data_IF_270210812159
#
_entry.id   IF_270210812159
#
_cell.length_a   1.000
_cell.length_b   1.000
_cell.length_c   1.000
_cell.angle_alpha   90.00
_cell.angle_beta   90.00
_cell.angle_gamma   90.00
#
_symmetry.space_group_name_H-M   'P 1'
#
loop_
_entity.id
_entity.type
_entity.pdbx_description
1 polymer ?
#
# COMPACT_ATOMS: atom_id res chain seq x y z
N UNK A 1 -18.44 2.99 -7.79
CA UNK A 1 -18.63 2.21 -7.65
C UNK A 1 -16.98 1.07 -7.53
N UNK A 2 -16.36 1.37 -9.32
CA UNK A 2 -15.33 0.06 -9.53
C UNK A 2 -14.29 0.86 -8.80
N UNK A 3 -14.15 2.34 -8.48
CA UNK A 3 -12.50 2.69 -7.87
C UNK A 3 -12.73 2.49 -6.07
N UNK A 4 -13.62 1.90 -5.47
CA UNK A 4 -14.00 1.64 -4.41
C UNK A 4 -13.25 0.09 -4.22
N UNK A 5 -13.87 -0.80 -4.81
CA UNK A 5 -13.57 -2.06 -5.05
C UNK A 5 -12.19 -2.09 -5.23
N UNK A 6 -11.48 -1.33 -6.06
CA UNK A 6 -10.24 -1.41 -6.73
C UNK A 6 -9.41 -0.81 -5.52
N UNK A 7 -9.98 -0.16 -4.90
CA UNK A 7 -9.15 0.19 -3.42
C UNK A 7 -9.14 -0.69 -2.32
N UNK A 8 -10.07 -1.24 -1.99
CA UNK A 8 -10.32 -2.28 -1.28
C UNK A 8 -9.35 -3.53 -1.67
N UNK A 9 -9.41 -3.93 -2.90
CA UNK A 9 -8.27 -4.73 -3.81
C UNK A 9 -6.77 -4.60 -3.16
N UNK A 10 -6.66 -2.84 -3.40
CA UNK A 10 -5.19 -2.34 -3.32
C UNK A 10 -4.61 -2.36 -2.07
N UNK A 11 -5.80 -2.36 -1.00
CA UNK A 11 -5.85 -2.64 0.38
C UNK A 11 -5.46 -3.96 1.06
N UNK A 12 -6.29 -4.81 0.43
CA UNK A 12 -5.73 -6.20 0.44
C UNK A 12 -4.57 -6.78 -0.31
N UNK A 13 -4.58 -6.39 -1.14
CA UNK A 13 -3.08 -6.93 -1.82
C UNK A 13 -1.82 -6.44 -1.21
N UNK A 14 -1.84 -5.13 -0.64
CA UNK A 14 -0.35 -4.71 0.10
C UNK A 14 -0.41 -5.40 1.32
N UNK A 15 -1.68 -5.42 2.51
CA UNK A 15 -1.85 -5.75 3.83
C UNK A 15 -1.71 -7.16 3.94
N UNK A 16 -2.18 -7.91 2.69
CA UNK A 16 -1.98 -9.74 2.54
C UNK A 16 -0.69 -9.98 2.29
N UNK A 17 0.14 -9.35 1.53
CA UNK A 17 1.14 -9.58 1.35
C UNK A 17 1.85 -9.23 2.35
N UNK A 18 2.18 -8.54 3.15
CA UNK A 18 3.31 -8.22 4.11
C UNK A 18 2.66 -9.38 5.37
N UNK A 19 1.69 -9.34 5.36
CA UNK A 19 1.21 -10.49 6.28
C UNK A 19 1.69 -11.36 5.98
N UNK A 20 1.68 -12.37 4.96
CA UNK A 20 2.15 -13.78 5.15
C UNK A 20 3.85 -13.57 4.43
N UNK A 21 4.27 -12.60 4.11
CA UNK A 21 5.42 -12.39 4.01
C UNK A 21 6.37 -12.42 5.19
N UNK A 22 5.85 -11.30 6.01
CA UNK A 22 6.39 -11.16 7.74
C UNK A 22 6.00 -12.09 8.61
N UNK A 23 4.71 -11.85 8.95
CA UNK A 23 3.57 -12.90 10.03
C UNK A 23 4.02 -14.83 9.48
N UNK A 24 3.77 -14.47 8.51
CA UNK A 24 3.94 -16.23 8.04
C UNK A 24 5.45 -16.73 7.24
N UNK A 25 6.12 -15.51 7.33
CA UNK A 25 7.50 -16.38 7.41
C UNK A 25 7.96 -17.04 5.88
N UNK A 26 7.03 -16.35 5.02
CA UNK A 26 7.29 -17.24 3.59
C UNK A 26 7.82 -16.72 2.64
N UNK A 27 8.12 -15.19 3.10
CA UNK A 27 9.55 -14.65 2.25
C UNK A 27 8.86 -13.47 1.24
N UNK A 28 9.23 -12.81 1.00
CA UNK A 28 8.19 -11.02 0.13
C UNK A 28 8.03 -11.98 -1.10
N UNK A 29 9.04 -12.29 -1.98
CA UNK A 29 8.57 -13.12 -3.43
C UNK A 29 7.33 -13.91 -3.19
N UNK A 30 7.39 -15.35 -2.51
CA UNK A 30 6.97 -15.99 -2.66
C UNK A 30 5.38 -15.82 -2.00
N UNK A 31 5.39 -14.93 -1.08
CA UNK A 31 3.98 -14.02 -0.58
C UNK A 31 3.14 -13.34 -1.48
N UNK A 32 3.85 -12.58 -2.07
CA UNK A 32 3.13 -12.05 -3.55
C UNK A 32 2.93 -12.50 -4.70
N UNK A 33 4.00 -13.85 -5.21
CA UNK A 33 3.44 -14.92 -6.24
C UNK A 33 2.27 -15.43 -6.04
N UNK A 34 2.50 -15.69 -5.14
CA UNK A 34 1.01 -17.45 -4.38
C UNK A 34 -0.30 -16.65 -4.32
N UNK A 35 -0.27 -15.20 -3.65
CA UNK A 35 -1.36 -14.53 -3.37
C UNK A 35 -1.72 -13.95 -5.20
N UNK A 36 -1.06 -13.42 -5.81
CA UNK A 36 -1.44 -12.80 -6.84
C UNK A 36 -1.85 -13.94 -7.84
N UNK A 37 -1.57 -15.30 -8.03
CA UNK A 37 -1.48 -16.58 -8.42
C UNK A 37 -2.92 -16.71 -8.04
N UNK A 38 -3.77 -16.58 -6.76
CA UNK A 38 -4.76 -17.30 -5.81
C UNK A 38 -5.32 -16.55 -7.03
N UNK A 39 -5.63 -14.86 -7.10
CA UNK A 39 -6.41 -14.13 -7.42
C UNK A 39 -6.25 -14.24 -8.52
N UNK A 40 -5.62 -14.61 -9.73
CA UNK A 40 -5.55 -14.61 -10.82
C UNK A 40 -6.20 -15.32 -11.59
N UNK A 41 -5.97 -16.73 -11.07
CA UNK A 41 -6.59 -18.03 -11.07
C UNK A 41 -8.10 -17.80 -10.75
N UNK A 42 -8.52 -17.31 -9.70
CA UNK A 42 -9.81 -17.30 -9.41
C UNK A 42 -10.68 -16.42 -10.67
N UNK A 43 -10.15 -14.94 -11.16
CA UNK A 43 -10.36 -14.67 -12.12
C UNK A 43 -10.98 -15.26 -13.24
N UNK A 44 -10.07 -15.75 -13.77
CA UNK A 44 -9.43 -16.61 -15.09
C UNK A 44 -10.89 -17.73 -15.07
N UNK A 45 -11.32 -18.56 -13.81
CA UNK A 45 -11.99 -19.41 -13.59
C UNK A 45 -13.57 -18.94 -13.68
N UNK A 46 -13.21 -18.01 -12.83
CA UNK A 46 -14.85 -17.50 -12.67
C UNK A 46 -14.92 -15.82 -13.58
N UNK A 47 -15.03 -15.91 -14.88
CA UNK A 47 -14.75 -14.56 -15.47
C UNK A 47 -16.28 -13.80 -15.85
N UNK A 48 -17.28 -14.23 -15.23
CA UNK A 48 -18.37 -13.51 -15.08
C UNK A 48 -19.35 -13.17 -13.79
N UNK A 49 -18.04 -13.19 -12.53
CA UNK A 49 -18.80 -13.01 -11.30
C UNK A 49 -18.73 -11.03 -11.55
N UNK A 50 -17.86 -10.33 -11.75
CA UNK A 50 -17.88 -8.66 -12.07
C UNK A 50 -18.25 -8.12 -13.67
N UNK A 51 -17.89 -7.24 -13.28
CA UNK A 51 -18.52 -6.54 -15.10
C UNK A 51 -16.78 -6.86 -15.52
N UNK A 52 -16.65 -6.98 -16.80
CA UNK A 52 -15.29 -7.34 -17.70
C UNK A 52 -14.48 -6.27 -17.40
N UNK A 53 -14.87 -5.36 -16.96
CA UNK A 53 -13.54 -4.10 -16.72
C UNK A 53 -13.00 -4.34 -15.17
N UNK A 54 -13.64 -4.71 -13.72
CA UNK A 54 -13.11 -5.32 -12.61
C UNK A 54 -12.41 -6.63 -12.74
N UNK A 55 -12.90 -7.65 -13.62
CA UNK A 55 -12.26 -9.05 -13.71
C UNK A 55 -10.82 -9.06 -14.24
N UNK A 56 -11.11 -8.10 -15.10
CA UNK A 56 -9.19 -7.73 -15.72
C UNK A 56 -8.16 -6.75 -14.82
N UNK A 57 -9.28 -6.07 -14.07
CA UNK A 57 -8.47 -4.92 -13.79
C UNK A 57 -8.11 -5.63 -11.85
N UNK A 58 -8.88 -6.08 -11.81
CA UNK A 58 -8.52 -6.43 -10.05
C UNK A 58 -7.13 -7.12 -9.66
N UNK A 59 -6.77 -8.53 -10.79
CA UNK A 59 -5.59 -9.53 -10.64
C UNK A 59 -4.93 -8.19 -10.90
N UNK A 60 -4.78 -7.32 -11.89
CA UNK A 60 -3.84 -6.17 -11.87
C UNK A 60 -3.22 -5.26 -10.81
N UNK A 61 -4.11 -4.85 -10.30
CA UNK A 61 -4.39 -4.02 -9.07
C UNK A 61 -3.82 -4.73 -7.80
N UNK A 62 -3.95 -6.05 -7.79
CA UNK A 62 -3.61 -6.82 -6.89
C UNK A 62 -2.15 -7.03 -6.69
N UNK A 63 -1.35 -7.46 -7.68
CA UNK A 63 -0.14 -7.92 -7.77
C UNK A 63 0.43 -6.76 -7.52
N UNK A 64 0.30 -5.56 -8.66
CA UNK A 64 0.41 -4.14 -8.15
C UNK A 64 1.10 -3.66 -7.00
N UNK A 65 0.17 -4.08 -5.97
CA UNK A 65 -0.33 -3.13 -4.54
C UNK A 65 0.64 -4.89 -3.71
N UNK A 66 0.87 -5.73 -3.73
CA UNK A 66 1.20 -6.68 -3.35
C UNK A 66 2.96 -6.46 -3.36
N UNK A 67 3.81 -5.47 -4.18
CA UNK A 67 5.11 -5.33 -4.37
C UNK A 67 4.93 -4.51 -3.20
N UNK A 68 3.78 -3.43 -2.96
CA UNK A 68 4.01 -2.55 -1.65
C UNK A 68 4.41 -3.30 -0.67
N UNK A 69 3.48 -4.30 -0.44
CA UNK A 69 3.51 -5.16 0.90
C UNK A 69 4.82 -6.26 0.60
N UNK A 70 5.24 -6.31 -0.67
CA UNK A 70 6.59 -6.87 -0.52
C UNK A 70 8.04 -6.09 -0.11
N UNK A 71 7.94 -4.66 -0.62
CA UNK A 71 8.80 -3.32 -0.11
C UNK A 71 9.00 -2.87 1.39
N UNK A 72 8.14 -3.18 1.79
CA UNK A 72 7.83 -2.62 3.05
C UNK A 72 8.68 -3.36 4.03
N UNK A 73 8.94 -2.39 5.22
CA UNK A 73 10.27 -2.50 6.08
C UNK A 73 9.88 -3.40 7.20
N UNK A 74 10.65 -4.90 7.01
CA UNK A 74 10.65 -5.47 8.01
C UNK A 74 10.05 -5.21 9.61
N UNK A 75 9.40 -5.67 10.26
CA UNK A 75 8.41 -5.04 11.66
C UNK A 75 7.66 -4.02 12.02
N UNK A 76 7.75 -2.81 10.69
CA UNK A 76 6.33 -1.78 10.61
C UNK A 76 4.88 -2.53 10.42
N UNK A 77 4.92 -2.77 12.10
CA UNK A 77 3.09 -2.87 11.91
C UNK A 77 2.68 -1.72 11.22
N UNK A 78 2.65 -1.24 11.00
CA UNK A 78 2.13 -0.22 10.14
C UNK A 78 1.10 -0.58 8.81
N UNK A 79 -0.03 -1.16 9.55
CA UNK A 79 -1.00 -1.76 8.58
C UNK A 79 -1.80 -0.70 8.04
N UNK A 80 -2.04 0.53 8.60
CA UNK A 80 -2.74 1.89 7.79
C UNK A 80 -1.47 2.70 6.91
N UNK A 81 -0.49 2.43 7.31
CA UNK A 81 0.49 3.07 6.01
C UNK A 81 0.24 2.01 4.87
N UNK A 82 0.32 0.75 4.78
CA UNK A 82 0.41 -0.35 4.01
C UNK A 82 -1.28 0.44 3.38
N UNK A 83 -2.56 0.07 3.82
CA UNK A 83 -3.40 0.32 3.75
C UNK A 83 -3.67 1.83 2.37
N UNK A 84 -3.16 2.74 2.92
CA UNK A 84 -3.09 4.06 2.98
C UNK A 84 -2.43 4.21 1.19
N UNK A 85 -1.07 3.72 1.30
CA UNK A 85 0.09 3.44 0.00
C UNK A 85 -1.06 2.23 -0.65
N UNK A 86 -1.61 1.62 -0.94
CA UNK A 86 -2.54 0.80 -1.55
C UNK A 86 -3.62 1.38 -1.97
N UNK A 87 -4.49 1.89 -1.68
CA UNK A 87 -5.42 3.42 -1.75
C UNK A 87 -4.60 4.31 -2.94
N UNK A 88 -3.44 4.74 -2.49
CA UNK A 88 -3.16 5.48 -3.32
C UNK A 88 -2.47 5.12 -4.86
N UNK A 89 -2.52 3.49 -4.54
CA UNK A 89 -1.89 3.15 -6.24
C UNK A 89 -3.36 2.54 -7.05
N UNK A 90 -4.28 2.37 -5.95
CA UNK A 90 -5.07 2.41 -7.21
C UNK A 90 -5.98 3.27 -7.71
N UNK A 91 -5.75 4.54 -6.99
CA UNK A 91 -6.50 5.72 -7.50
C UNK A 91 -5.20 6.19 -8.85
N UNK A 92 -3.96 6.15 -8.82
CA UNK A 92 -2.84 6.47 -9.34
C UNK A 92 -2.87 5.21 -10.96
N UNK A 93 -3.49 4.21 -10.52
CA UNK A 93 -3.51 3.20 -11.80
C UNK A 93 -4.86 3.15 -12.19
N UNK A 94 -6.10 3.83 -11.78
CA UNK A 94 -7.32 4.27 -12.82
C UNK A 94 -6.62 5.48 -13.70
N UNK A 95 -5.95 6.82 -13.07
CA UNK A 95 -5.36 7.31 -13.61
C UNK A 95 -4.37 7.75 -14.32
N UNK A 96 -3.65 6.17 -14.83
CA UNK A 96 -2.32 5.88 -15.00
C UNK A 96 -2.55 6.44 -16.97
N UNK A 97 -1.64 7.44 -16.95
CA UNK A 97 -1.63 7.26 -18.98
C UNK A 97 -1.15 6.38 -19.66
N UNK A 98 -0.74 6.20 -20.94
CA UNK A 98 -0.73 4.97 -21.56
C UNK A 98 0.60 4.71 -21.66
N UNK A 99 1.64 5.40 -20.75
CA UNK A 99 2.58 5.31 -20.62
C UNK A 99 3.08 4.11 -19.37
N UNK A 100 1.97 4.18 -18.48
CA UNK A 100 2.14 2.93 -18.16
C UNK A 100 1.31 1.09 -18.36
N UNK A 101 1.33 0.93 -19.88
CA UNK A 101 0.81 0.09 -19.92
C UNK A 101 1.42 -1.39 -19.49
N UNK A 102 2.52 -1.38 -19.42
CA UNK A 102 3.42 -2.48 -18.66
C UNK A 102 2.55 -2.88 -17.43
N UNK A 103 3.12 -4.63 -17.38
CA UNK A 103 2.25 -5.22 -16.63
C UNK A 103 3.63 -5.12 -15.29
N UNK A 104 4.67 -5.96 -15.18
CA UNK A 104 5.40 -6.06 -14.55
C UNK A 104 6.16 -4.46 -14.19
N UNK A 105 7.46 -4.22 -14.92
CA UNK A 105 7.95 -2.54 -14.40
C UNK A 105 7.07 -1.87 -14.35
N UNK A 106 6.17 -1.44 -15.10
CA UNK A 106 5.38 -0.01 -14.52
C UNK A 106 4.48 -0.11 -13.47
N UNK A 107 3.74 -1.58 -13.10
CA UNK A 107 3.51 -1.56 -11.85
C UNK A 107 4.31 -1.40 -10.58
N UNK A 108 5.66 -2.04 -10.91
CA UNK A 108 6.71 -1.72 -9.77
C UNK A 108 6.74 -0.58 -9.33
N UNK A 109 6.86 0.51 -10.74
CA UNK A 109 7.63 1.49 -10.34
C UNK A 109 6.13 2.54 -9.71
N UNK A 110 5.35 2.30 -10.08
CA UNK A 110 3.95 2.68 -9.58
C UNK A 110 3.57 2.23 -8.21
N UNK A 111 4.03 1.28 -7.57
CA UNK A 111 4.09 0.79 -6.23
C UNK A 111 5.16 1.38 -5.83
N UNK A 112 6.76 1.80 -6.06
CA UNK A 112 7.32 2.21 -5.09
C UNK A 112 7.25 3.91 -5.19
N UNK A 113 6.74 4.23 -6.60
CA UNK A 113 6.18 6.21 -6.07
C UNK A 113 5.46 6.08 -5.10
N UNK A 114 3.89 5.03 -5.23
CA UNK A 114 3.05 5.54 -4.42
C UNK A 114 3.81 4.92 -2.25
N UNK A 115 4.37 3.80 -2.06
CA UNK A 115 5.21 3.60 -1.15
C UNK A 115 6.02 4.80 -0.35
N UNK A 116 6.87 5.42 -1.16
CA UNK A 116 7.58 6.38 -0.76
C UNK A 116 6.53 7.94 -0.73
N UNK A 117 5.40 8.08 -1.55
CA UNK A 117 4.79 9.30 -1.16
C UNK A 117 4.15 9.35 0.41
N UNK A 118 3.72 8.04 0.32
CA UNK A 118 3.05 7.79 1.84
C UNK A 118 3.86 7.59 2.64
N UNK A 119 4.92 7.06 3.05
CA UNK A 119 6.23 6.60 3.77
C UNK A 119 6.49 8.72 4.30
N UNK A 120 6.85 9.21 3.12
CA UNK A 120 6.84 10.49 2.56
C UNK A 120 5.79 12.04 3.87
N UNK A 121 4.94 11.39 3.13
CA UNK A 121 3.93 12.11 3.74
C UNK A 121 3.15 11.77 5.73
N UNK A 122 3.82 10.22 5.84
CA UNK A 122 3.73 10.01 7.19
C UNK A 122 4.89 10.27 8.22
N UNK A 123 5.55 10.56 7.82
CA UNK A 123 6.78 10.64 8.30
C UNK A 123 6.76 12.36 8.58
N UNK A 124 6.42 13.19 7.81
CA UNK A 124 6.46 14.71 8.09
C UNK A 124 4.95 14.74 9.01
N UNK A 125 4.21 14.28 8.58
CA UNK A 125 3.82 14.50 9.95
C UNK A 125 3.80 14.26 11.21
N UNK A 126 4.34 12.81 11.69
CA UNK A 126 5.08 12.42 12.88
C UNK A 126 5.89 13.69 13.34
N UNK A 127 6.54 14.07 12.12
CA UNK A 127 7.53 15.12 12.50
C UNK A 127 7.42 16.51 13.35
N UNK A 128 6.06 16.63 12.37
CA UNK A 128 5.19 18.06 13.05
C UNK A 128 5.04 17.82 14.37
N UNK A 129 4.15 16.90 14.93
CA UNK A 129 3.78 16.70 16.34
C UNK A 129 4.84 16.41 17.53
N UNK A 130 6.40 15.68 16.88
CA UNK A 130 7.14 15.70 17.72
C UNK A 130 7.88 16.92 18.22
N UNK A 131 8.21 18.03 17.12
CA UNK A 131 8.38 18.91 17.27
C UNK A 131 7.82 19.98 18.16
N UNK A 132 6.57 20.02 17.56
CA UNK A 132 5.35 20.47 18.81
C UNK A 132 5.67 20.28 19.70
N UNK A 133 5.26 18.61 20.65
CA UNK A 133 5.59 18.18 21.65
C UNK A 133 7.21 19.02 22.76
N UNK A 134 7.96 19.00 21.67
CA UNK A 134 9.31 19.56 22.22
C UNK A 134 8.77 20.96 22.98
N UNK A 135 8.49 21.69 21.84
CA UNK A 135 8.33 23.35 21.99
C UNK A 135 7.16 23.35 23.49
N UNK A 136 6.40 22.52 23.51
CA UNK A 136 5.71 22.59 24.49
C UNK A 136 6.26 22.19 25.52
N UNK A 137 6.85 20.53 26.15
CA UNK A 137 7.97 20.53 26.95
C UNK A 137 8.78 21.49 27.56
N UNK A 138 9.24 22.21 26.03
CA UNK A 138 10.49 23.15 26.61
C UNK A 138 10.05 24.57 27.59
N UNK A 139 8.72 24.91 26.08
CA UNK A 139 7.85 26.33 27.47
C UNK A 139 7.60 25.74 28.75
N UNK A 140 6.92 24.56 29.01
CA UNK A 140 6.49 24.31 30.16
C UNK A 140 7.83 23.97 31.30
N UNK A 141 8.90 23.66 30.94
CA UNK A 141 9.82 23.21 31.70
C UNK A 141 10.53 24.57 32.10
N UNK A 142 10.32 26.14 30.84
CA UNK A 142 11.10 27.50 31.10
C UNK A 142 10.23 27.97 32.36
N UNK A 143 8.76 27.81 32.01
CA UNK A 143 6.75 28.75 33.05
C UNK A 143 7.21 27.83 33.86
N UNK A 144 7.27 26.78 34.08
CA UNK A 144 7.46 26.00 35.83
C UNK A 144 8.37 25.92 36.24
N UNK A 145 9.97 26.66 36.08
CA UNK A 145 10.71 27.18 36.21
C UNK A 145 10.61 28.06 37.90
N UNK A 146 9.91 29.04 37.46
CA UNK A 146 9.51 30.10 38.28
C UNK A 146 8.40 30.34 39.15
N UNK A 147 8.22 28.60 39.94
CA UNK A 147 7.19 28.82 41.57
C UNK A 147 8.81 27.92 42.03
#
# INVERSE_FOLDING_TARGET
MNLIILAITGILGATLTYYVSEELNQGAVRASAVLALIVGLFFYWFPNVLSSYLTNTIPIVFIGTSFIGMASPKGSKNYLLLAIAGVFFSVIYVNKSHFFNGYGGALGTLAFITLIATMACFNWYANKTKITQRIVLIKNKIFNRNK
#
